data_IF_938735203910
#
_entry.id   IF_938735203910
#
_cell.length_a   1.000
_cell.length_b   1.000
_cell.length_c   1.000
_cell.angle_alpha   90.00
_cell.angle_beta   90.00
_cell.angle_gamma   90.00
#
_symmetry.space_group_name_H-M   'P 1'
#
loop_
_entity.id
_entity.type
_entity.pdbx_description
1 polymer ?
#
# COMPACT_ATOMS: atom_id res chain seq x y z
N UNK A 1 -12.00 9.61 -5.17
CA UNK A 1 -11.46 8.63 -5.71
C UNK A 1 -10.21 9.21 -5.56
N UNK A 2 -9.12 8.87 -4.96
CA UNK A 2 -7.74 10.03 -5.31
C UNK A 2 -6.76 8.51 -5.10
N UNK A 3 -5.84 8.72 -6.15
CA UNK A 3 -4.60 7.97 -6.23
C UNK A 3 -3.63 8.38 -6.11
N UNK A 4 -2.42 7.53 -5.26
CA UNK A 4 -1.13 7.98 -4.58
C UNK A 4 -0.23 7.47 -5.25
N UNK A 5 0.60 8.05 -5.93
CA UNK A 5 1.85 7.62 -6.65
C UNK A 5 3.27 7.69 -5.56
N UNK A 6 3.84 6.91 -5.64
CA UNK A 6 5.02 7.42 -4.94
C UNK A 6 6.07 6.61 -5.63
N UNK A 7 7.43 6.46 -5.91
CA UNK A 7 8.82 6.43 -6.96
C UNK A 7 9.54 6.87 -6.41
N UNK A 8 10.93 6.28 -5.86
CA UNK A 8 12.17 6.49 -5.55
C UNK A 8 13.42 5.82 -6.38
N UNK A 9 12.73 5.58 -7.38
CA UNK A 9 13.50 4.65 -8.67
C UNK A 9 14.30 3.20 -7.94
N UNK A 10 14.01 2.48 -6.96
CA UNK A 10 13.79 1.28 -6.33
C UNK A 10 11.91 0.85 -5.96
N UNK A 11 11.15 1.42 -5.43
CA UNK A 11 9.93 0.99 -5.08
C UNK A 11 8.88 1.94 -5.77
N UNK A 12 8.31 0.77 -6.25
CA UNK A 12 7.12 1.61 -6.75
C UNK A 12 5.84 1.45 -5.88
N UNK A 13 4.76 2.26 -5.35
CA UNK A 13 4.16 1.91 -4.54
C UNK A 13 2.97 3.23 -5.02
N UNK A 14 1.72 2.37 -5.44
CA UNK A 14 0.48 2.62 -6.12
C UNK A 14 -0.74 2.44 -4.74
N UNK A 15 -1.23 3.72 -4.50
CA UNK A 15 -2.50 3.55 -3.29
C UNK A 15 -4.02 4.16 -3.29
N UNK A 16 -4.75 3.71 -3.07
CA UNK A 16 -6.16 3.82 -3.88
C UNK A 16 -6.97 4.10 -2.60
N UNK A 17 -7.06 5.51 -2.48
CA UNK A 17 -8.09 6.01 -1.67
C UNK A 17 -9.31 6.42 -1.87
N UNK A 18 -10.40 5.86 -1.41
CA UNK A 18 -11.72 6.01 -1.53
C UNK A 18 -12.85 6.71 -0.27
N UNK A 19 -13.29 7.72 -0.17
CA UNK A 19 -13.83 8.51 0.91
C UNK A 19 -13.00 9.09 2.44
N UNK A 20 -11.81 8.74 1.97
CA UNK A 20 -10.93 9.02 3.23
C UNK A 20 -10.22 7.22 3.37
N UNK A 21 -10.77 6.32 3.26
CA UNK A 21 -10.67 5.36 3.10
C UNK A 21 -9.39 4.54 2.40
N UNK A 22 -8.30 3.49 3.29
CA UNK A 22 -7.31 3.07 1.78
C UNK A 22 -8.66 1.92 1.22
N UNK A 23 -8.82 1.33 0.10
CA UNK A 23 -8.83 0.89 -0.79
C UNK A 23 -8.46 -0.57 -1.35
N UNK A 24 -7.05 -0.01 -2.38
CA UNK A 24 -6.11 -1.06 -2.58
C UNK A 24 -4.69 0.03 -2.29
N UNK A 25 -3.71 -1.13 -2.17
CA UNK A 25 -2.34 -0.97 -2.13
C UNK A 25 -1.18 -1.56 -2.89
N UNK A 26 -0.49 -1.33 -4.13
CA UNK A 26 0.05 -2.45 -4.60
C UNK A 26 1.72 -1.50 -4.52
N UNK A 27 2.67 -2.46 -4.55
CA UNK A 27 4.01 -2.43 -4.41
C UNK A 27 4.85 -3.05 -5.57
N UNK A 28 5.75 -2.62 -6.21
CA UNK A 28 6.46 -2.81 -7.12
C UNK A 28 7.83 -2.78 -6.71
N UNK A 29 8.27 -3.89 -6.07
CA UNK A 29 9.51 -4.24 -5.88
C UNK A 29 10.75 -4.99 -7.02
N UNK A 30 12.00 -5.08 -6.88
CA UNK A 30 12.82 -5.51 -8.21
C UNK A 30 12.27 -6.92 -8.40
N UNK A 31 11.94 -7.50 -7.43
CA UNK A 31 11.81 -8.98 -7.57
C UNK A 31 10.55 -9.48 -6.64
N UNK A 32 9.57 -8.57 -6.26
CA UNK A 32 8.41 -8.95 -5.59
C UNK A 32 7.27 -8.27 -6.20
N UNK A 33 6.10 -8.24 -6.50
CA UNK A 33 5.24 -7.69 -7.07
C UNK A 33 4.01 -7.96 -5.52
N UNK A 34 3.59 -7.14 -4.68
CA UNK A 34 3.03 -7.12 -3.92
C UNK A 34 1.31 -6.30 -4.10
N UNK A 35 0.37 -6.97 -3.38
CA UNK A 35 -1.18 -6.21 -3.59
C UNK A 35 -1.90 -6.70 -2.68
N UNK A 36 -2.34 -5.33 -1.75
CA UNK A 36 -3.48 -5.72 -0.63
C UNK A 36 -4.76 -5.47 -1.18
N UNK A 37 -5.94 -5.82 -1.21
CA UNK A 37 -6.85 -5.14 -1.22
C UNK A 37 -8.00 -5.25 -0.06
N UNK A 38 -8.72 -3.74 0.42
CA UNK A 38 -8.84 -3.72 1.64
C UNK A 38 -10.40 -3.22 1.60
N UNK A 39 -11.75 -4.37 1.68
CA UNK A 39 -12.77 -3.99 1.86
C UNK A 39 -13.35 -3.89 3.17
N UNK A 40 -13.34 -2.44 3.48
CA UNK A 40 -13.53 -2.01 4.85
C UNK A 40 -14.98 -2.26 5.18
N UNK A 41 -15.71 -3.41 6.32
CA UNK A 41 -16.89 -3.48 6.32
C UNK A 41 -16.96 -2.31 7.92
N UNK A 42 -16.31 -2.16 8.32
CA UNK A 42 -15.98 -0.71 9.48
C UNK A 42 -14.17 -0.48 9.77
N UNK A 43 -14.06 0.86 10.24
CA UNK A 43 -13.02 1.43 10.31
C UNK A 43 -12.21 0.50 10.75
N UNK A 44 -11.06 -0.24 9.89
CA UNK A 44 -9.70 -0.40 11.28
C UNK A 44 -9.00 0.73 10.26
N UNK A 45 -8.14 2.03 10.64
CA UNK A 45 -7.13 2.72 10.61
C UNK A 45 -6.30 1.51 10.98
N UNK A 46 -4.98 1.85 9.98
CA UNK A 46 -3.97 0.93 9.85
C UNK A 46 -2.77 1.83 10.54
N UNK A 47 -2.15 1.78 11.66
CA UNK A 47 -1.47 2.76 12.06
C UNK A 47 0.31 1.75 12.13
N UNK A 48 0.07 0.54 11.55
CA UNK A 48 1.61 -0.16 11.89
C UNK A 48 2.26 -0.37 10.04
N UNK A 49 3.55 -0.52 10.40
CA UNK A 49 4.10 0.17 9.08
C UNK A 49 4.47 -1.92 8.25
N UNK A 50 4.58 -1.38 7.26
CA UNK A 50 4.69 -2.98 6.57
C UNK A 50 5.24 -4.14 7.21
N UNK A 51 5.30 -4.98 7.16
CA UNK A 51 5.46 -6.36 8.08
C UNK A 51 6.50 -6.67 7.34
N UNK A 52 7.15 -6.52 5.70
CA UNK A 52 7.99 -6.65 4.47
C UNK A 52 9.14 -6.26 5.29
N UNK A 53 8.84 -4.95 5.21
CA UNK A 53 10.39 -4.15 5.17
C UNK A 53 11.42 -4.44 6.09
N UNK A 54 11.26 -4.81 7.30
CA UNK A 54 12.04 -5.03 8.54
C UNK A 54 12.54 -5.97 8.30
N UNK A 55 11.87 -6.88 7.56
CA UNK A 55 12.59 -8.58 6.91
C UNK A 55 13.71 -7.95 6.02
N UNK A 56 14.15 -6.76 5.12
CA UNK A 56 14.24 -6.60 3.78
C UNK A 56 16.07 -5.84 4.24
N UNK A 57 16.37 -5.55 5.48
CA UNK A 57 17.20 -4.85 5.71
C UNK A 57 18.36 -6.09 5.98
#
# INVERSE_FOLDING_TARGET
MEWRYYNDGKVWLGKVIYKKKDCAMAFCLPRIFYVQFSFHGENQRWDNGFPFFDDLQ
#
